data_IF_281705027803
#
_entry.id   IF_281705027803
#
_cell.length_a   1.000
_cell.length_b   1.000
_cell.length_c   1.000
_cell.angle_alpha   90.00
_cell.angle_beta   90.00
_cell.angle_gamma   90.00
#
_symmetry.space_group_name_H-M   'P 1'
#
loop_
_entity.id
_entity.type
_entity.pdbx_description
1 polymer ?
#
# COMPACT_ATOMS: atom_id res chain seq x y z
N UNK A 1 9.52 12.50 59.22
CA UNK A 1 8.13 12.22 59.06
C UNK A 1 8.04 13.13 57.77
N UNK A 2 7.07 14.46 58.12
CA UNK A 2 7.23 15.03 56.52
C UNK A 2 8.42 15.21 55.69
N UNK A 3 9.46 15.10 55.65
CA UNK A 3 10.55 15.37 54.63
C UNK A 3 10.76 13.91 54.43
N UNK A 4 10.44 12.82 54.44
CA UNK A 4 10.43 11.33 53.98
C UNK A 4 9.68 11.03 53.43
N UNK A 5 8.45 11.79 53.58
CA UNK A 5 7.31 11.54 52.41
C UNK A 5 7.18 12.37 51.19
N UNK A 6 8.08 13.69 51.28
CA UNK A 6 7.88 14.45 50.12
C UNK A 6 9.49 13.86 49.18
N UNK A 7 10.26 13.17 49.87
CA UNK A 7 11.16 12.71 48.74
C UNK A 7 10.71 10.91 48.25
N UNK A 8 9.56 10.75 49.01
CA UNK A 8 8.86 9.21 48.19
C UNK A 8 7.78 9.81 46.99
N UNK A 9 7.31 10.75 47.35
CA UNK A 9 6.61 11.62 46.40
C UNK A 9 7.19 11.84 45.03
N UNK A 10 8.45 12.42 45.26
CA UNK A 10 9.28 12.30 44.13
C UNK A 10 9.83 11.98 43.20
N UNK A 11 9.53 10.49 43.95
CA UNK A 11 10.79 9.57 43.23
C UNK A 11 9.85 8.54 42.02
N UNK A 12 8.06 8.61 43.08
CA UNK A 12 7.31 8.13 42.25
C UNK A 12 7.01 8.73 40.81
N UNK A 13 6.85 10.13 40.84
CA UNK A 13 6.88 10.95 39.81
C UNK A 13 7.96 10.89 38.57
N UNK A 14 9.16 10.12 38.80
CA UNK A 14 10.27 10.38 37.92
C UNK A 14 9.90 8.29 37.22
N UNK A 15 9.50 7.39 37.86
CA UNK A 15 8.93 6.14 37.28
C UNK A 15 7.62 6.23 36.13
N UNK A 16 6.96 7.37 35.90
CA UNK A 16 6.06 7.35 34.81
C UNK A 16 6.61 7.92 33.68
N UNK A 17 8.01 8.12 33.46
CA UNK A 17 8.46 8.61 32.21
C UNK A 17 9.02 7.66 31.29
N UNK A 18 8.69 6.54 31.57
CA UNK A 18 9.18 5.10 30.89
C UNK A 18 8.19 4.65 30.00
N UNK A 19 7.33 4.80 30.33
CA UNK A 19 6.20 4.02 29.62
C UNK A 19 5.28 4.49 28.52
N UNK A 20 5.60 6.16 28.34
CA UNK A 20 5.20 6.73 26.98
C UNK A 20 5.92 6.23 25.47
N UNK A 21 6.50 5.16 25.25
CA UNK A 21 7.05 4.69 24.08
C UNK A 21 5.95 4.09 23.22
N UNK A 22 5.23 2.67 24.69
CA UNK A 22 4.12 2.08 23.89
C UNK A 22 2.74 2.94 23.47
N UNK A 23 2.37 3.97 24.51
CA UNK A 23 0.60 4.49 24.12
C UNK A 23 1.22 5.12 22.57
N UNK A 24 2.28 5.94 22.73
CA UNK A 24 2.71 6.52 21.54
C UNK A 24 2.49 5.54 20.24
N UNK A 25 3.37 4.41 19.91
CA UNK A 25 3.49 3.15 18.82
C UNK A 25 1.85 2.68 18.57
N UNK A 26 0.87 2.48 19.75
CA UNK A 26 -0.40 1.83 19.98
C UNK A 26 -1.15 3.04 19.61
N UNK A 27 -1.13 4.10 19.75
CA UNK A 27 -2.34 5.26 18.49
C UNK A 27 -1.90 5.89 17.62
N UNK A 28 -0.24 5.43 16.84
CA UNK A 28 -0.02 5.80 15.38
C UNK A 28 -0.58 4.18 14.88
N UNK A 29 -0.39 2.82 15.67
CA UNK A 29 -1.04 1.83 14.78
C UNK A 29 -2.64 1.95 14.47
N UNK A 30 -3.36 2.09 15.65
CA UNK A 30 -4.92 2.55 15.53
C UNK A 30 -5.21 3.33 15.16
N UNK A 31 -4.34 4.49 14.42
CA UNK A 31 -4.79 5.53 13.55
C UNK A 31 -4.61 5.15 12.05
N UNK A 32 -3.42 4.01 11.83
CA UNK A 32 -3.01 4.02 10.74
C UNK A 32 -4.22 2.35 9.80
N UNK A 33 -4.65 1.47 11.12
CA UNK A 33 -5.98 0.82 10.77
C UNK A 33 -6.94 1.29 10.92
N UNK A 34 -7.41 2.33 11.41
CA UNK A 34 -8.60 3.47 11.36
C UNK A 34 -8.93 4.18 9.51
N UNK A 35 -7.65 4.66 9.41
CA UNK A 35 -7.01 5.01 7.66
C UNK A 35 -7.58 3.88 7.32
N UNK A 36 -6.86 2.74 6.97
CA UNK A 36 -7.08 1.59 6.17
C UNK A 36 -8.44 1.41 6.32
N UNK A 37 -8.79 1.01 7.51
CA UNK A 37 -10.67 0.57 7.26
C UNK A 37 -11.23 1.15 6.86
N UNK A 38 -11.28 2.77 7.12
CA UNK A 38 -12.28 3.73 6.28
C UNK A 38 -11.93 3.94 4.82
N UNK A 39 -10.53 3.54 4.29
CA UNK A 39 -10.52 3.97 2.61
C UNK A 39 -10.69 2.13 2.25
N UNK A 40 -11.20 1.44 2.62
CA UNK A 40 -11.51 -0.06 2.39
C UNK A 40 -13.02 0.13 2.18
N UNK A 41 -13.70 0.54 3.48
CA UNK A 41 -15.17 0.73 3.28
C UNK A 41 -15.52 1.52 2.13
N UNK A 42 -14.92 2.56 1.80
CA UNK A 42 -15.16 3.87 0.94
C UNK A 42 -15.18 3.30 -0.26
N UNK A 43 -14.55 2.03 -0.53
CA UNK A 43 -14.08 1.48 -1.90
C UNK A 43 -14.86 0.57 -2.04
N UNK A 44 -15.21 -0.28 -1.11
CA UNK A 44 -16.39 -1.31 -0.97
C UNK A 44 -17.95 -0.22 -1.29
N UNK A 45 -17.54 0.60 -0.80
CA UNK A 45 -18.72 1.19 -1.05
C UNK A 45 -18.99 1.40 -2.89
N UNK A 46 -17.85 2.69 -3.16
CA UNK A 46 -17.88 2.94 -4.50
C UNK A 46 -18.03 1.67 -5.47
N UNK A 47 -17.08 1.01 -5.26
CA UNK A 47 -17.40 -0.66 -5.85
C UNK A 47 -19.04 -1.24 -6.40
N UNK A 48 -19.88 -1.57 -4.96
CA UNK A 48 -20.91 -1.45 -4.49
C UNK A 48 -21.72 -0.49 -5.51
N UNK A 49 -21.65 1.00 -5.60
CA UNK A 49 -22.60 1.63 -6.49
C UNK A 49 -22.56 1.72 -7.86
N UNK A 50 -21.25 1.56 -8.33
CA UNK A 50 -20.55 1.82 -9.61
C UNK A 50 -20.91 0.38 -10.14
N UNK A 51 -20.14 -0.66 -9.31
CA UNK A 51 -20.56 -2.39 -10.40
C UNK A 51 -21.97 -2.59 -10.05
N UNK A 52 -22.53 -2.36 -8.89
CA UNK A 52 -23.65 -3.33 -8.52
C UNK A 52 -23.36 -4.76 -8.22
N UNK A 53 -22.68 -4.95 -7.69
CA UNK A 53 -22.27 -6.28 -7.08
C UNK A 53 -22.94 -6.82 -6.35
N UNK A 54 -23.27 -8.06 -6.28
CA UNK A 54 -23.70 -8.87 -5.15
C UNK A 54 -23.29 -9.26 -4.30
N UNK A 55 -23.53 -9.77 -2.52
CA UNK A 55 -23.06 -10.09 -1.56
C UNK A 55 -22.62 -11.63 -1.98
N UNK A 56 -22.97 -12.63 -2.92
CA UNK A 56 -22.08 -13.44 -3.83
C UNK A 56 -20.56 -13.18 -4.27
N UNK A 57 -20.88 -12.10 -5.40
CA UNK A 57 -20.32 -11.85 -6.31
C UNK A 57 -18.93 -11.24 -5.47
N UNK A 58 -19.65 -10.25 -4.83
CA UNK A 58 -18.16 -9.27 -3.66
C UNK A 58 -17.03 -10.35 -2.74
N UNK A 59 -18.16 -11.58 -2.34
CA UNK A 59 -17.04 -12.59 -2.04
C UNK A 59 -16.30 -13.11 -2.66
N UNK A 60 -16.47 -13.72 -3.94
CA UNK A 60 -15.35 -14.09 -4.88
C UNK A 60 -14.97 -12.54 -5.07
N UNK A 61 -15.21 -11.49 -5.59
CA UNK A 61 -13.95 -10.38 -6.02
C UNK A 61 -13.09 -10.24 -5.18
N UNK A 62 -13.00 -9.55 -3.91
CA UNK A 62 -12.63 -8.95 -3.42
C UNK A 62 -11.17 -9.72 -2.92
N UNK A 63 -11.05 -10.86 -2.95
CA UNK A 63 -10.01 -12.17 -2.70
C UNK A 63 -8.77 -11.39 -4.07
N UNK A 64 -9.53 -11.67 -5.23
CA UNK A 64 -8.83 -11.64 -6.86
C UNK A 64 -8.25 -9.90 -6.56
N UNK A 65 -9.22 -8.89 -6.47
CA UNK A 65 -9.10 -7.51 -5.95
C UNK A 65 -8.00 -7.39 -5.61
N UNK A 66 -8.06 -7.76 -4.21
CA UNK A 66 -6.55 -7.38 -3.59
C UNK A 66 -5.26 -8.31 -3.60
N UNK A 67 -5.46 -9.05 -4.25
CA UNK A 67 -4.04 -9.86 -5.09
C UNK A 67 -3.67 -9.00 -6.15
N UNK A 68 -4.97 -8.22 -7.20
CA UNK A 68 -4.08 -7.33 -8.20
C UNK A 68 -4.07 -6.26 -7.82
N UNK A 69 -4.16 -5.67 -6.75
CA UNK A 69 -3.39 -4.16 -5.81
C UNK A 69 -2.14 -4.64 -5.36
N UNK A 70 -2.31 -5.48 -4.81
CA UNK A 70 -0.71 -5.79 -4.67
C UNK A 70 0.16 -6.24 -5.46
N UNK A 71 0.36 -6.90 -6.57
CA UNK A 71 0.88 -7.12 -7.63
C UNK A 71 1.08 -5.65 -8.41
N UNK A 72 -0.24 -5.35 -8.78
CA UNK A 72 0.08 -3.71 -9.63
C UNK A 72 0.85 -2.73 -8.70
N UNK A 73 0.81 -2.60 -7.62
CA UNK A 73 1.38 -1.71 -6.76
C UNK A 73 2.85 -1.93 -6.96
N UNK A 74 3.44 -3.10 -6.64
CA UNK A 74 4.93 -3.79 -7.39
C UNK A 74 5.27 -3.02 -8.47
N UNK A 75 4.48 -3.81 -10.01
CA UNK A 75 4.87 -3.55 -10.79
C UNK A 75 4.78 -2.18 -11.18
N UNK A 76 4.12 -1.25 -10.51
CA UNK A 76 4.08 0.50 -10.64
C UNK A 76 5.03 0.82 -10.00
N UNK A 77 5.25 0.44 -8.73
CA UNK A 77 6.50 1.56 -8.11
C UNK A 77 8.05 1.23 -8.44
N UNK A 78 8.43 -0.19 -9.45
CA UNK A 78 8.90 -1.00 -10.25
C UNK A 78 9.45 0.32 -11.36
N UNK A 79 8.37 0.18 -12.24
CA UNK A 79 7.90 1.35 -13.12
C UNK A 79 8.55 2.89 -12.95
N UNK A 80 8.08 3.57 -12.05
CA UNK A 80 8.25 4.78 -11.74
C UNK A 80 9.52 5.07 -11.07
N UNK A 81 10.38 3.87 -10.46
CA UNK A 81 11.76 3.73 -10.33
C UNK A 81 12.71 3.89 -11.56
N UNK A 82 12.46 3.10 -12.35
CA UNK A 82 12.75 3.03 -13.60
C UNK A 82 12.86 4.46 -14.47
N UNK A 83 11.67 5.00 -14.45
CA UNK A 83 11.55 6.35 -14.90
C UNK A 83 12.35 7.22 -14.51
N UNK A 84 12.37 7.63 -13.29
CA UNK A 84 13.14 8.30 -12.27
C UNK A 84 14.64 8.52 -12.76
N UNK A 85 14.85 7.15 -12.96
CA UNK A 85 16.51 6.53 -12.77
C UNK A 85 16.94 7.24 -14.39
N UNK A 86 15.59 7.05 -15.57
CA UNK A 86 16.00 7.28 -17.16
C UNK A 86 15.61 9.10 -16.81
N UNK A 87 14.85 10.21 -16.17
CA UNK A 87 14.69 11.19 -16.13
C UNK A 87 15.83 11.90 -15.19
N UNK A 88 16.44 11.03 -14.44
CA UNK A 88 17.67 12.00 -13.58
C UNK A 88 18.56 12.67 -14.34
N UNK A 89 19.57 13.86 -13.85
CA UNK A 89 20.63 14.26 -14.33
C UNK A 89 21.70 12.98 -14.25
N UNK A 90 22.14 12.08 -13.64
CA UNK A 90 22.76 11.20 -13.71
C UNK A 90 22.65 10.26 -14.88
N UNK A 91 21.99 10.10 -15.76
CA UNK A 91 22.36 9.79 -17.04
C UNK A 91 22.65 10.31 -17.78
N UNK A 92 23.30 11.69 -17.73
CA UNK A 92 24.74 12.64 -18.40
C UNK A 92 25.74 11.83 -18.30
N UNK A 93 26.01 11.15 -17.37
CA UNK A 93 27.20 10.56 -16.37
C UNK A 93 27.23 9.51 -17.67
N UNK A 94 26.49 8.30 -17.81
CA UNK A 94 26.50 7.22 -17.55
C UNK A 94 27.09 6.96 -19.92
N UNK A 95 27.47 5.48 -19.89
CA UNK A 95 27.96 4.90 -21.19
C UNK A 95 26.87 4.87 -21.65
N UNK A 96 26.82 4.96 -23.30
CA UNK A 96 25.31 4.22 -23.85
C UNK A 96 25.06 3.18 -24.00
N UNK A 97 25.71 1.78 -23.58
CA UNK A 97 25.19 0.85 -22.88
C UNK A 97 24.27 0.85 -21.53
N UNK A 98 24.91 1.85 -20.94
CA UNK A 98 24.46 1.59 -19.18
C UNK A 98 22.87 3.26 -19.09
N UNK A 99 22.59 3.48 -20.44
CA UNK A 99 21.60 3.99 -21.28
C UNK A 99 20.65 3.60 -21.54
N UNK A 100 21.05 2.58 -22.70
CA UNK A 100 20.20 1.45 -22.89
C UNK A 100 19.78 0.80 -22.28
N UNK A 101 20.28 0.34 -21.30
CA UNK A 101 20.01 -0.52 -20.38
C UNK A 101 18.79 -0.45 -19.59
N UNK A 102 18.91 1.56 -19.27
CA UNK A 102 17.97 2.49 -18.20
C UNK A 102 16.76 2.20 -19.49
N UNK A 103 17.02 2.32 -20.69
CA UNK A 103 15.45 2.18 -21.08
C UNK A 103 14.96 0.98 -21.39
N UNK A 104 15.84 -0.36 -21.40
CA UNK A 104 15.23 -1.69 -21.47
C UNK A 104 14.40 -1.91 -20.05
N UNK A 105 15.38 -1.35 -19.09
CA UNK A 105 14.29 -1.77 -17.53
C UNK A 105 13.39 -0.90 -17.57
N UNK A 106 13.53 0.67 -18.28
CA UNK A 106 11.71 0.70 -18.40
C UNK A 106 10.93 -0.01 -19.24
N UNK A 107 11.07 -0.17 -20.41
CA UNK A 107 10.29 -1.09 -21.38
C UNK A 107 10.18 -2.27 -20.63
N UNK A 108 10.63 -2.88 -20.25
CA UNK A 108 10.44 -4.34 -19.22
C UNK A 108 9.63 -4.06 -17.97
N UNK A 109 9.86 -2.80 -17.39
CA UNK A 109 8.48 -2.86 -16.25
C UNK A 109 6.79 -2.54 -16.79
N UNK A 110 7.56 -2.13 -18.14
CA UNK A 110 5.64 -1.35 -18.24
C UNK A 110 5.34 -2.74 -19.26
N UNK A 111 5.76 -3.80 -19.49
CA UNK A 111 5.45 -4.70 -20.32
C UNK A 111 5.36 -6.08 -18.67
N UNK A 112 5.60 -6.03 -17.88
CA UNK A 112 5.25 -6.60 -16.80
C UNK A 112 3.90 -5.85 -15.89
N UNK A 113 3.92 -4.83 -16.03
CA UNK A 113 2.37 -4.28 -15.40
C UNK A 113 1.15 -4.22 -16.85
N UNK A 114 1.47 -4.92 -17.98
CA UNK A 114 0.51 -4.54 -18.62
C UNK A 114 0.65 -6.61 -18.59
N UNK A 115 1.30 -7.34 -18.35
CA UNK A 115 0.93 -9.04 -17.90
C UNK A 115 0.06 -8.85 -16.47
N UNK A 116 0.04 -7.99 -15.69
CA UNK A 116 -1.16 -8.30 -14.52
C UNK A 116 -1.97 -7.65 -14.32
N UNK A 117 -2.39 -6.51 -15.78
CA UNK A 117 -3.44 -6.20 -16.33
C UNK A 117 -4.16 -7.78 -16.74
N UNK A 118 -3.82 -8.47 -17.87
CA UNK A 118 -3.97 -9.52 -18.83
C UNK A 118 -4.12 -10.31 -17.63
N UNK A 119 -3.50 -10.79 -16.89
CA UNK A 119 -3.73 -11.68 -15.71
C UNK A 119 -4.82 -11.49 -14.89
N UNK A 120 -5.25 -10.58 -14.45
CA UNK A 120 -6.50 -10.46 -13.92
C UNK A 120 -7.47 -9.97 -14.35
N UNK A 121 -7.63 -9.46 -15.63
CA UNK A 121 -8.49 -9.33 -16.30
C UNK A 121 -9.40 -10.73 -16.90
N UNK A 122 -8.14 -12.01 -16.62
CA UNK A 122 -8.31 -12.86 -17.11
C UNK A 122 -9.17 -13.74 -15.37
N UNK A 123 -8.81 -13.09 -14.62
CA UNK A 123 -9.69 -13.48 -13.11
C UNK A 123 -10.50 -13.43 -12.80
N UNK A 124 -10.86 -11.63 -13.11
CA UNK A 124 -11.69 -10.95 -12.48
C UNK A 124 -13.18 -11.97 -13.79
N UNK A 125 -12.95 -12.39 -15.05
CA UNK A 125 -14.05 -12.77 -15.76
C UNK A 125 -14.79 -14.23 -15.18
N UNK A 126 -13.50 -14.87 -14.50
CA UNK A 126 -14.09 -15.83 -13.97
C UNK A 126 -15.11 -15.67 -12.74
N UNK A 127 -15.24 -14.85 -12.29
CA UNK A 127 -15.99 -14.22 -10.95
C UNK A 127 -17.10 -13.50 -10.85
N UNK A 128 -16.85 -12.40 -12.17
CA UNK A 128 -17.87 -11.86 -12.59
C UNK A 128 -18.08 -12.05 -14.13
N UNK A 129 -19.70 -11.54 -14.02
CA UNK A 129 -20.42 -11.35 -15.88
C UNK A 129 -19.42 -10.44 -16.46
N UNK A 130 -19.29 -10.85 -18.06
CA UNK A 130 -18.69 -9.92 -18.40
C UNK A 130 -18.83 -8.13 -18.41
N UNK A 131 -20.16 -8.26 -18.23
CA UNK A 131 -20.65 -6.75 -18.18
C UNK A 131 -19.80 -5.70 -17.13
N UNK A 132 -20.29 -6.59 -15.83
CA UNK A 132 -19.30 -5.90 -14.70
C UNK A 132 -17.67 -6.01 -15.09
N UNK A 133 -17.19 -6.30 -15.86
CA UNK A 133 -15.56 -6.57 -16.30
C UNK A 133 -15.01 -5.25 -17.31
N UNK A 134 -16.14 -5.20 -18.09
CA UNK A 134 -16.06 -4.06 -19.43
C UNK A 134 -16.20 -2.75 -18.48
#
# INVERSE_FOLDING_TARGET
MRRVILTIMAVVLCLGATAQDKTLRQGRRSQHEAIYNKWQNERIAFFTSEIDLTPEEAQLFWPVYNQFLKESRSAHSKCVRALQLLKSKAVEKLTETEIQKRVDDYIACVAAQDEVFTKYAAEFKKVLPIEKVA
#
